data_IF_184154178941
#
_entry.id   IF_184154178941
#
_cell.length_a   1.000
_cell.length_b   1.000
_cell.length_c   1.000
_cell.angle_alpha   90.00
_cell.angle_beta   90.00
_cell.angle_gamma   90.00
#
_symmetry.space_group_name_H-M   'P 1'
#
loop_
_entity.id
_entity.type
_entity.pdbx_description
1 polymer ?
#
# COMPACT_ATOMS: atom_id res chain seq x y z
N UNK A 1 8.60 19.39 1.89
CA UNK A 1 9.35 17.87 2.26
C UNK A 1 7.93 16.95 2.85
N UNK A 2 6.87 17.69 3.46
CA UNK A 2 5.77 16.99 3.86
C UNK A 2 4.87 15.95 2.92
N UNK A 3 4.80 17.02 1.69
CA UNK A 3 4.16 16.36 0.62
C UNK A 3 4.78 15.35 -0.35
N UNK A 4 6.42 15.15 -0.19
CA UNK A 4 6.74 13.92 -0.99
C UNK A 4 6.57 12.86 -0.31
N UNK A 5 7.02 13.11 1.36
CA UNK A 5 6.96 11.67 2.28
C UNK A 5 5.85 11.16 2.22
N UNK A 6 4.21 12.28 2.18
CA UNK A 6 3.39 11.77 1.70
C UNK A 6 3.02 10.90 0.43
N UNK A 7 3.32 11.43 -0.69
CA UNK A 7 3.34 10.41 -1.77
C UNK A 7 4.19 9.06 -1.50
N UNK A 8 5.55 9.47 -1.26
CA UNK A 8 6.23 8.18 -0.90
C UNK A 8 5.36 7.02 -0.09
N UNK A 9 4.81 7.78 1.35
CA UNK A 9 4.38 6.23 2.31
C UNK A 9 3.18 6.12 1.78
N UNK A 10 2.05 7.07 1.02
CA UNK A 10 0.71 6.34 0.31
C UNK A 10 1.35 5.35 -0.32
N UNK A 11 2.24 5.49 -1.50
CA UNK A 11 3.12 4.61 -2.61
C UNK A 11 3.34 3.10 -1.89
N UNK A 12 4.35 3.56 -0.63
CA UNK A 12 4.43 2.21 0.06
C UNK A 12 3.36 1.37 1.08
N UNK A 13 2.44 2.42 1.90
CA UNK A 13 1.40 1.77 2.37
C UNK A 13 0.65 0.62 1.27
N UNK A 14 0.52 1.38 -0.16
CA UNK A 14 -0.25 0.90 -1.21
C UNK A 14 0.04 -0.19 -1.69
N UNK A 15 1.74 -0.31 -1.76
CA UNK A 15 1.81 -1.90 -2.13
C UNK A 15 2.42 -2.83 -1.10
N UNK A 16 2.29 -2.30 0.21
CA UNK A 16 1.91 -3.26 1.47
C UNK A 16 0.27 -4.22 1.24
N UNK A 17 -0.35 -3.17 1.05
CA UNK A 17 -1.73 -3.55 1.01
C UNK A 17 -2.41 -4.42 -0.75
N UNK A 18 -1.36 -4.22 -1.23
CA UNK A 18 -1.77 -5.01 -2.66
C UNK A 18 -0.87 -6.44 -2.23
N UNK A 19 -0.27 -6.67 -2.00
CA UNK A 19 0.59 -7.26 -1.41
C UNK A 19 0.17 -8.57 -0.66
N UNK A 20 -0.58 -7.93 0.12
CA UNK A 20 -1.42 -8.64 1.87
C UNK A 20 -2.43 -9.16 1.04
N UNK A 21 -3.24 -8.22 -0.36
CA UNK A 21 -4.55 -8.75 -0.86
C UNK A 21 -3.96 -9.88 -2.25
N UNK A 22 -2.87 -9.60 -2.52
CA UNK A 22 -2.55 -10.86 -3.80
C UNK A 22 -2.19 -12.02 -2.48
N UNK A 23 -1.85 -12.37 -1.53
CA UNK A 23 -1.37 -13.48 -0.61
C UNK A 23 -3.07 -14.27 -0.02
N UNK A 24 -3.53 -12.89 0.07
CA UNK A 24 -5.27 -13.41 0.37
C UNK A 24 -5.80 -14.07 -0.72
N UNK A 25 -5.87 -13.45 -1.88
CA UNK A 25 -6.26 -14.01 -3.08
C UNK A 25 -5.55 -15.68 -3.36
N UNK A 26 -4.26 -15.70 -3.33
CA UNK A 26 -3.69 -17.21 -3.36
C UNK A 26 -4.21 -17.84 -2.34
N UNK A 27 -3.93 -17.74 -0.98
CA UNK A 27 -4.48 -18.47 0.26
C UNK A 27 -5.57 -18.97 -0.32
N UNK A 28 -7.33 -18.02 -1.29
CA UNK A 28 -8.46 -18.37 -1.29
C UNK A 28 -8.25 -19.82 -2.24
N UNK A 29 -7.46 -19.02 -3.36
CA UNK A 29 -7.08 -20.02 -4.41
C UNK A 29 -6.60 -21.67 -4.36
N UNK A 30 -6.21 -21.85 -3.10
CA UNK A 30 -5.25 -22.92 -2.69
C UNK A 30 -6.55 -23.79 -2.02
N UNK A 31 -7.50 -23.01 -1.45
CA UNK A 31 -8.73 -24.39 -0.49
C UNK A 31 -10.07 -23.37 -1.70
N UNK A 32 -10.30 -23.21 -2.37
CA UNK A 32 -11.54 -22.80 -3.29
C UNK A 32 -11.46 -22.35 -4.30
N UNK A 33 -11.42 -22.99 -4.81
CA UNK A 33 -11.28 -22.19 -7.03
C UNK A 33 -12.91 -21.48 -7.13
N UNK A 34 -13.46 -21.95 -6.97
CA UNK A 34 -15.22 -21.30 -6.92
C UNK A 34 -15.18 -20.10 -6.20
N UNK A 35 -14.82 -20.06 -5.08
CA UNK A 35 -14.65 -18.82 -4.14
C UNK A 35 -13.38 -17.71 -4.75
N UNK A 36 -12.41 -18.45 -5.17
CA UNK A 36 -11.69 -17.39 -5.86
C UNK A 36 -12.26 -16.43 -7.40
N UNK A 37 -12.92 -17.19 -8.35
CA UNK A 37 -13.74 -16.60 -9.16
C UNK A 37 -14.20 -15.68 -9.17
N UNK A 38 -15.68 -15.84 -8.21
CA UNK A 38 -16.47 -14.68 -7.44
C UNK A 38 -15.66 -13.73 -7.15
N UNK A 39 -14.41 -13.96 -6.48
CA UNK A 39 -13.53 -12.65 -5.16
C UNK A 39 -12.71 -11.86 -6.36
N UNK A 40 -12.54 -12.40 -7.50
CA UNK A 40 -11.66 -12.28 -8.82
C UNK A 40 -12.19 -10.80 -9.25
N UNK A 41 -13.79 -10.82 -9.61
CA UNK A 41 -14.24 -9.77 -10.19
C UNK A 41 -14.23 -8.65 -9.16
N UNK A 42 -13.90 -8.41 -7.99
CA UNK A 42 -13.88 -7.40 -6.77
C UNK A 42 -12.64 -6.95 -6.58
N UNK A 43 -11.57 -7.35 -7.85
CA UNK A 43 -10.10 -6.97 -7.64
C UNK A 43 -9.73 -5.40 -7.68
N UNK A 44 -10.47 -4.76 -8.68
CA UNK A 44 -10.55 -3.15 -8.71
C UNK A 44 -11.13 -2.27 -7.27
N UNK A 45 -12.15 -2.60 -6.90
CA UNK A 45 -12.83 -2.41 -5.96
C UNK A 45 -11.62 -2.81 -4.39
N UNK A 46 -10.89 -3.58 -4.71
CA UNK A 46 -10.25 -4.67 -3.71
C UNK A 46 -9.04 -2.98 -3.76
N UNK A 47 -8.27 -2.89 -4.70
CA UNK A 47 -7.20 -1.86 -5.06
C UNK A 47 -7.66 -0.34 -4.94
N UNK A 48 -8.56 -0.11 -5.10
CA UNK A 48 -9.72 1.07 -4.94
C UNK A 48 -9.38 1.01 -2.99
N UNK A 49 -9.90 -0.10 -2.80
CA UNK A 49 -10.55 0.18 -1.27
C UNK A 49 -8.43 0.30 -0.59
N UNK A 50 -7.59 -0.16 -1.09
CA UNK A 50 -6.13 -0.78 -0.77
C UNK A 50 -5.45 0.92 -0.60
N UNK A 51 -5.65 1.62 -2.14
CA UNK A 51 -5.38 3.03 -2.10
C UNK A 51 -5.97 4.09 -0.80
N UNK A 52 -7.20 4.03 -0.94
CA UNK A 52 -7.52 4.90 -0.05
C UNK A 52 -7.21 4.54 1.70
N UNK A 53 -7.07 3.09 1.86
CA UNK A 53 -6.87 3.25 3.30
C UNK A 53 -5.08 3.48 3.13
N UNK A 54 -4.64 3.45 2.04
CA UNK A 54 -2.81 3.44 1.94
C UNK A 54 -2.86 5.27 2.30
N UNK A 55 -3.88 6.34 0.93
CA UNK A 55 -3.69 7.69 1.52
C UNK A 55 -4.65 8.19 3.08
N UNK A 56 -5.33 7.11 3.42
CA UNK A 56 -5.27 7.45 5.31
C UNK A 56 -4.36 7.06 6.33
N UNK A 57 -3.86 6.06 6.06
CA UNK A 57 -2.27 5.56 7.09
C UNK A 57 -1.27 6.50 6.49
N UNK A 58 -1.21 6.97 5.84
CA UNK A 58 -0.24 8.18 5.50
C UNK A 58 -0.59 9.85 5.60
N UNK A 59 -1.55 9.96 5.49
CA UNK A 59 -2.58 11.03 6.42
C UNK A 59 -2.23 11.93 7.52
N UNK A 60 -1.38 10.85 8.44
CA UNK A 60 -0.39 11.97 9.06
C UNK A 60 0.72 12.18 8.98
N UNK A 61 1.84 12.22 7.91
CA UNK A 61 2.79 12.49 7.17
C UNK A 61 2.83 13.82 6.48
N UNK A 62 1.37 14.52 6.32
CA UNK A 62 0.92 15.81 5.99
C UNK A 62 1.10 16.95 7.04
N UNK A 63 1.31 16.30 8.33
CA UNK A 63 1.04 17.39 8.91
C UNK A 63 2.25 16.93 10.28
N UNK A 64 3.51 15.91 9.46
CA UNK A 64 4.45 15.16 10.00
C UNK A 64 5.87 16.86 10.01
N UNK A 65 5.49 17.79 10.73
CA UNK A 65 6.89 18.55 11.21
C UNK A 65 7.45 17.73 12.43
N UNK A 66 7.15 16.67 12.71
CA UNK A 66 7.59 15.74 13.92
C UNK A 66 8.21 14.51 13.34
N UNK A 67 8.57 14.08 12.16
CA UNK A 67 8.84 12.97 11.93
C UNK A 67 10.04 13.06 10.96
N UNK A 68 11.47 13.82 11.38
CA UNK A 68 12.75 13.47 10.48
C UNK A 68 12.93 12.58 10.10
N UNK A 69 11.93 11.76 9.02
CA UNK A 69 12.25 11.21 7.80
C UNK A 69 12.57 12.18 7.21
N UNK A 70 14.51 12.27 7.00
CA UNK A 70 15.43 12.72 5.66
C UNK A 70 14.83 12.48 4.72
N UNK A 71 14.84 12.98 3.70
CA UNK A 71 14.67 12.64 1.91
C UNK A 71 15.93 11.60 1.94
N UNK A 72 17.10 11.81 2.97
CA UNK A 72 18.43 11.42 2.20
C UNK A 72 18.16 9.53 2.41
N UNK A 73 16.91 9.37 3.73
CA UNK A 73 16.80 8.04 4.35
C UNK A 73 15.97 7.50 3.19
N UNK A 74 14.95 7.93 2.51
CA UNK A 74 14.66 7.57 1.19
C UNK A 74 15.39 7.38 -0.05
N UNK A 75 16.25 8.55 -0.20
CA UNK A 75 16.90 8.12 -1.30
C UNK A 75 17.76 7.21 -1.29
N UNK A 76 18.50 7.07 0.00
CA UNK A 76 19.05 5.62 0.08
C UNK A 76 18.64 4.42 -0.39
N UNK A 77 17.20 4.16 0.36
CA UNK A 77 15.85 3.33 0.21
C UNK A 77 15.88 2.89 -1.47
N UNK A 78 15.39 4.05 -1.90
CA UNK A 78 15.81 3.72 -3.35
C UNK A 78 16.82 3.46 -4.40
N UNK A 79 17.65 4.13 -3.75
CA UNK A 79 19.16 3.66 -4.76
C UNK A 79 19.95 2.56 -4.26
N UNK A 80 19.54 1.59 -3.27
CA UNK A 80 20.10 0.34 -2.81
C UNK A 80 19.00 -0.62 -3.25
N UNK A 81 18.11 -0.58 -3.59
CA UNK A 81 17.07 -1.23 -3.40
C UNK A 81 17.48 -1.70 -4.98
#
# INVERSE_FOLDING_TARGET
HGFISFIAMTQWFSHLFNLLSMTAYYCILLYDAQLYYRAARCRLRALAIALLAGAAGASPYLNSEYYGFDLESLSWSFNHA
#
